data_IF_327932302557
#
_entry.id   IF_327932302557
#
_cell.length_a   1.000
_cell.length_b   1.000
_cell.length_c   1.000
_cell.angle_alpha   90.00
_cell.angle_beta   90.00
_cell.angle_gamma   90.00
#
_symmetry.space_group_name_H-M   'P 1'
#
loop_
_entity.id
_entity.type
_entity.pdbx_description
1 polymer ?
#
# COMPACT_ATOMS: atom_id res chain seq x y z
N UNK A 1 23.63 -2.20 5.03
CA UNK A 1 22.59 -3.52 4.72
C UNK A 1 22.69 -4.35 6.12
N UNK A 2 23.60 -5.19 5.36
CA UNK A 2 24.12 -6.46 5.92
C UNK A 2 24.58 -6.45 7.19
N UNK A 3 25.43 -5.29 7.93
CA UNK A 3 25.57 -4.63 9.32
C UNK A 3 24.06 -4.78 9.73
N UNK A 4 23.28 -4.23 9.82
CA UNK A 4 21.93 -3.70 10.20
C UNK A 4 21.21 -4.96 10.75
N UNK A 5 21.58 -5.62 10.00
CA UNK A 5 20.65 -6.82 9.94
C UNK A 5 21.54 -8.23 11.40
N UNK A 6 22.70 -8.42 10.68
CA UNK A 6 23.46 -8.69 12.03
C UNK A 6 23.17 -8.15 13.47
N UNK A 7 22.93 -6.45 13.56
CA UNK A 7 23.00 -6.13 14.53
C UNK A 7 21.48 -6.49 14.98
N UNK A 8 20.75 -6.44 14.20
CA UNK A 8 19.11 -7.05 14.51
C UNK A 8 19.30 -8.33 14.89
N UNK A 9 19.56 -9.31 14.69
CA UNK A 9 20.13 -10.57 15.10
C UNK A 9 20.47 -10.27 16.41
N UNK A 10 21.81 -10.03 16.65
CA UNK A 10 22.38 -9.76 18.06
C UNK A 10 21.91 -9.55 19.19
N UNK A 11 20.39 -8.35 18.91
CA UNK A 11 19.53 -7.79 19.86
C UNK A 11 18.83 -8.77 20.27
N UNK A 12 18.04 -9.37 18.91
CA UNK A 12 16.99 -10.71 18.94
C UNK A 12 17.48 -11.67 20.05
N UNK A 13 18.76 -12.05 19.65
CA UNK A 13 19.15 -13.02 20.56
C UNK A 13 19.89 -12.62 22.09
N UNK A 14 20.36 -11.66 22.60
CA UNK A 14 20.56 -10.95 24.01
C UNK A 14 19.17 -10.65 24.26
N UNK A 15 18.18 -10.17 23.84
CA UNK A 15 16.66 -9.81 24.26
C UNK A 15 15.46 -11.21 24.64
N UNK A 16 16.69 -12.36 23.90
CA UNK A 16 15.63 -13.62 24.27
C UNK A 16 14.58 -13.66 23.60
N UNK A 17 14.10 -13.14 22.29
CA UNK A 17 13.10 -12.34 21.51
C UNK A 17 12.72 -13.90 20.67
N UNK A 18 11.75 -14.16 20.52
CA UNK A 18 10.96 -15.38 19.56
C UNK A 18 10.57 -14.32 18.13
N UNK A 19 11.59 -14.73 16.86
CA UNK A 19 11.23 -14.02 15.83
C UNK A 19 10.30 -14.67 14.72
N UNK A 20 9.33 -14.06 14.23
CA UNK A 20 8.55 -15.08 13.69
C UNK A 20 9.25 -15.59 12.20
N UNK A 21 8.57 -16.36 11.32
CA UNK A 21 8.51 -16.83 10.00
C UNK A 21 8.18 -15.55 9.55
N UNK A 22 8.84 -15.72 7.90
CA UNK A 22 8.63 -14.60 6.84
C UNK A 22 8.67 -15.13 5.36
N UNK A 23 7.54 -15.17 4.51
CA UNK A 23 7.46 -15.93 3.57
C UNK A 23 6.91 -15.15 2.65
N UNK A 24 8.17 -15.20 1.62
CA UNK A 24 7.52 -14.22 0.25
C UNK A 24 7.42 -14.42 -0.67
N UNK A 25 6.22 -13.57 -1.32
CA UNK A 25 5.35 -14.33 -2.51
C UNK A 25 5.38 -12.90 -3.16
N UNK A 26 5.24 -13.36 -4.51
CA UNK A 26 4.67 -12.10 -6.27
C UNK A 26 3.73 -12.39 -6.23
N UNK A 27 2.69 -11.18 -6.06
CA UNK A 27 1.00 -11.68 -6.38
C UNK A 27 0.61 -10.21 -6.41
N UNK A 28 -0.49 -10.61 -7.08
CA UNK A 28 -1.27 -9.24 -7.47
C UNK A 28 -2.43 -8.86 -6.19
N UNK A 29 -2.12 -7.50 -5.76
CA UNK A 29 -2.72 -6.82 -4.53
C UNK A 29 -4.32 -7.45 -4.88
N UNK A 30 -5.05 -7.05 -6.19
CA UNK A 30 -6.37 -7.14 -6.55
C UNK A 30 -6.88 -8.45 -6.61
N UNK A 31 -5.73 -9.96 -6.74
CA UNK A 31 -6.29 -10.92 -6.11
C UNK A 31 -5.38 -11.65 -5.47
N UNK A 32 -5.71 -11.63 -3.99
CA UNK A 32 -4.97 -12.29 -3.10
C UNK A 32 -4.79 -13.74 -3.36
N UNK A 33 -3.84 -14.67 -3.40
CA UNK A 33 -3.76 -16.07 -2.91
C UNK A 33 -3.78 -16.39 -1.80
N UNK A 34 -4.83 -15.98 -0.96
CA UNK A 34 -5.10 -16.45 0.57
C UNK A 34 -6.48 -16.73 0.60
N UNK A 35 -7.04 -17.68 1.55
CA UNK A 35 -8.36 -17.83 1.60
C UNK A 35 -9.17 -16.96 2.37
N UNK A 36 -10.72 -16.59 2.55
CA UNK A 36 -11.18 -15.66 3.23
C UNK A 36 -11.30 -16.12 4.83
N UNK A 37 -11.28 -14.68 5.30
CA UNK A 37 -10.78 -14.70 6.83
C UNK A 37 -9.42 -15.49 7.26
N UNK A 38 -8.42 -15.43 6.51
CA UNK A 38 -7.28 -16.48 7.49
C UNK A 38 -6.12 -15.51 7.73
N UNK A 39 -6.30 -14.10 7.54
CA UNK A 39 -4.99 -13.32 8.21
C UNK A 39 -5.38 -12.43 9.59
N UNK A 40 -4.73 -12.43 10.58
CA UNK A 40 -5.36 -11.36 11.56
C UNK A 40 -4.44 -10.09 11.42
N UNK A 41 -4.23 -9.62 10.42
CA UNK A 41 -3.58 -8.30 10.13
C UNK A 41 -2.98 -8.03 8.82
N UNK A 42 -3.24 -6.95 8.39
CA UNK A 42 -2.31 -6.19 7.16
C UNK A 42 -1.61 -5.02 7.27
N UNK A 43 -0.70 -4.47 7.02
CA UNK A 43 -0.26 -3.23 6.82
C UNK A 43 0.80 -3.01 5.51
N UNK A 44 0.04 -1.93 5.32
CA UNK A 44 0.52 -1.57 3.96
C UNK A 44 0.32 -0.32 3.64
N UNK A 45 1.64 0.08 2.62
CA UNK A 45 1.59 1.44 1.97
C UNK A 45 1.15 1.11 0.38
N UNK A 46 0.20 1.42 0.09
CA UNK A 46 -0.22 1.21 -1.77
C UNK A 46 0.24 2.39 -2.57
N UNK A 47 0.30 2.16 -4.06
CA UNK A 47 0.82 3.37 -4.11
C UNK A 47 -0.12 4.34 -3.97
N UNK A 48 0.79 5.90 -4.32
CA UNK A 48 -0.08 7.10 -3.53
C UNK A 48 -0.57 7.51 -4.77
N UNK A 49 -1.56 7.11 -5.30
CA UNK A 49 -2.76 7.54 -6.32
C UNK A 49 -1.46 7.50 -7.47
N UNK A 50 -1.41 8.99 -7.81
CA UNK A 50 -0.86 9.26 -9.46
C UNK A 50 0.53 10.36 -9.31
N UNK A 51 1.05 10.10 -7.58
CA UNK A 51 2.43 10.86 -7.68
C UNK A 51 3.62 10.80 -8.23
N UNK A 52 3.63 9.42 -8.54
CA UNK A 52 4.79 8.78 -8.73
C UNK A 52 4.42 8.04 -10.02
N UNK A 53 5.41 7.76 -10.88
CA UNK A 53 5.71 6.72 -11.70
C UNK A 53 6.54 6.03 -11.33
N UNK A 54 6.17 5.01 -10.84
CA UNK A 54 6.82 3.85 -9.94
C UNK A 54 7.70 2.86 -11.02
N UNK A 55 7.11 3.06 -12.41
CA UNK A 55 7.68 2.31 -13.35
C UNK A 55 9.21 3.10 -13.78
N UNK A 56 8.79 3.76 -13.98
CA UNK A 56 9.91 5.31 -14.37
C UNK A 56 11.42 5.26 -13.74
N UNK A 57 10.73 5.26 -11.71
CA UNK A 57 11.72 5.70 -11.14
C UNK A 57 12.45 4.41 -10.61
N UNK A 58 11.97 2.99 -10.71
CA UNK A 58 12.91 1.82 -10.54
C UNK A 58 12.99 0.99 -12.54
N UNK A 59 12.93 1.79 -12.91
CA UNK A 59 13.58 1.38 -14.48
C UNK A 59 14.67 0.68 -14.33
N UNK A 60 15.51 1.27 -14.08
CA UNK A 60 17.20 0.10 -14.04
C UNK A 60 16.60 -0.84 -13.41
N UNK A 61 16.12 -0.83 -12.16
CA UNK A 61 16.43 -2.16 -11.29
C UNK A 61 14.90 -3.25 -11.90
N UNK A 62 14.49 -3.09 -12.61
CA UNK A 62 13.17 -4.17 -13.32
C UNK A 62 13.92 -3.93 -14.21
N UNK A 63 14.92 -3.69 -15.59
CA UNK A 63 15.19 -3.45 -16.33
C UNK A 63 16.50 -5.07 -15.95
N UNK A 64 17.16 -4.55 -14.73
CA UNK A 64 18.39 -5.25 -14.61
C UNK A 64 17.77 -6.93 -13.99
N UNK A 65 16.54 -6.75 -13.20
CA UNK A 65 15.31 -7.84 -13.16
C UNK A 65 15.17 -8.80 -14.49
N UNK A 66 14.88 -8.37 -15.76
CA UNK A 66 14.69 -8.75 -17.12
C UNK A 66 13.66 -8.36 -17.29
N UNK A 67 12.59 -7.67 -16.40
CA UNK A 67 11.14 -7.15 -17.05
C UNK A 67 11.54 -6.21 -17.83
N UNK A 68 10.47 -6.22 -19.09
CA UNK A 68 9.69 -4.87 -19.84
C UNK A 68 9.24 -3.69 -19.55
N UNK A 69 9.90 -3.06 -19.56
CA UNK A 69 9.16 -1.18 -18.51
C UNK A 69 7.52 -1.45 -19.55
N UNK A 70 7.49 -1.73 -20.61
CA UNK A 70 6.26 -1.19 -21.40
C UNK A 70 5.19 -2.28 -21.42
N UNK A 71 5.64 -3.23 -20.59
CA UNK A 71 4.27 -4.63 -20.19
C UNK A 71 4.05 -4.60 -19.18
N UNK A 72 5.08 -4.39 -17.90
CA UNK A 72 4.72 -3.84 -16.33
C UNK A 72 3.95 -2.79 -16.15
N UNK A 73 4.03 -1.65 -16.89
CA UNK A 73 3.28 -0.51 -16.83
C UNK A 73 1.90 -0.78 -17.21
N UNK A 74 1.76 -1.43 -18.20
CA UNK A 74 0.02 -1.64 -18.48
C UNK A 74 -0.48 -2.55 -17.45
N UNK A 75 -0.40 -3.14 -16.57
CA UNK A 75 -0.90 -3.55 -15.68
C UNK A 75 -0.32 -2.66 -13.72
N UNK A 76 -0.06 -2.27 -13.86
CA UNK A 76 1.07 -1.06 -12.89
C UNK A 76 -0.18 -0.68 -12.18
N UNK A 77 -0.75 -0.39 -10.79
CA UNK A 77 -1.65 0.52 -10.31
C UNK A 77 -0.88 1.99 -10.26
N UNK A 78 -1.59 3.02 -10.51
CA UNK A 78 -1.07 4.00 -10.58
C UNK A 78 -0.41 4.20 -11.70
N UNK A 79 0.03 3.99 -12.72
CA UNK A 79 0.69 4.45 -14.05
C UNK A 79 -0.06 4.42 -14.77
N UNK A 80 -1.05 3.35 -15.40
CA UNK A 80 -2.08 3.55 -16.08
C UNK A 80 -2.42 4.71 -16.77
N UNK A 81 -3.17 5.27 -17.84
CA UNK A 81 -3.92 6.40 -18.38
C UNK A 81 -3.11 7.72 -18.07
N UNK A 82 -4.04 8.56 -18.32
CA UNK A 82 -3.68 9.81 -18.46
C UNK A 82 -4.34 10.98 -18.25
N UNK A 83 -4.63 12.04 -17.80
CA UNK A 83 -4.95 12.93 -17.15
C UNK A 83 -6.49 12.55 -15.87
N UNK A 84 -7.64 12.50 -16.49
CA UNK A 84 -8.98 12.25 -15.48
C UNK A 84 -9.08 10.51 -15.52
N UNK A 85 -8.82 9.82 -16.65
CA UNK A 85 -8.55 8.61 -16.74
C UNK A 85 -7.91 7.90 -15.32
N UNK A 86 -6.60 8.11 -15.47
CA UNK A 86 -5.28 7.91 -14.92
C UNK A 86 -6.23 7.72 -13.07
N UNK A 87 -6.90 8.64 -12.52
CA UNK A 87 -7.54 8.54 -11.36
C UNK A 87 -8.20 7.53 -11.38
N UNK A 88 -9.45 7.62 -12.29
CA UNK A 88 -10.53 6.25 -12.68
C UNK A 88 -9.56 4.98 -12.44
N UNK A 89 -8.51 4.49 -13.11
CA UNK A 89 -7.78 3.42 -12.85
C UNK A 89 -7.12 3.29 -11.74
N UNK A 90 -6.91 3.95 -10.98
CA UNK A 90 -6.10 3.68 -10.06
C UNK A 90 -7.03 3.71 -8.86
N UNK A 91 -8.58 4.38 -8.75
CA UNK A 91 -9.44 3.97 -7.84
C UNK A 91 -10.15 2.91 -8.00
N UNK A 92 -10.15 2.29 -9.39
CA UNK A 92 -10.69 0.72 -9.79
C UNK A 92 -10.07 0.04 -9.15
N UNK A 93 -8.57 -0.07 -8.92
CA UNK A 93 -7.57 -0.96 -8.87
C UNK A 93 -8.06 -1.29 -7.10
N UNK A 94 -7.83 0.28 -6.83
CA UNK A 94 -7.33 -0.04 -5.33
C UNK A 94 -8.69 -0.31 -4.27
N UNK A 95 -10.06 -0.10 -4.87
CA UNK A 95 -11.45 -0.84 -4.81
C UNK A 95 -11.29 -2.20 -4.67
N UNK A 96 -10.55 -2.70 -5.88
CA UNK A 96 -10.19 -4.41 -5.42
C UNK A 96 -9.16 -4.99 -4.75
N UNK A 97 -8.18 -4.12 -4.73
CA UNK A 97 -6.99 -4.58 -3.70
C UNK A 97 -7.84 -4.49 -2.35
N UNK A 98 -8.59 -3.31 -1.79
CA UNK A 98 -9.32 -3.18 -0.62
C UNK A 98 -10.45 -4.38 -0.28
N UNK A 99 -11.00 -4.61 -1.61
CA UNK A 99 -12.12 -5.57 -1.50
C UNK A 99 -11.04 -7.39 -0.81
N UNK A 100 -10.08 -7.40 -1.63
CA UNK A 100 -9.24 -8.63 -1.27
C UNK A 100 -8.75 -8.29 0.45
N UNK A 101 -8.11 -7.00 1.04
CA UNK A 101 -8.01 -6.97 1.77
C UNK A 101 -9.01 -7.31 3.18
N UNK A 102 -10.20 -6.87 2.68
CA UNK A 102 -11.24 -7.28 3.58
C UNK A 102 -11.44 -8.96 3.26
N UNK A 103 -11.53 -9.70 2.15
CA UNK A 103 -12.00 -10.77 2.24
C UNK A 103 -10.84 -11.53 2.98
N UNK A 104 -9.43 -11.63 2.93
CA UNK A 104 -8.46 -12.34 3.55
C UNK A 104 -8.65 -12.27 5.14
N UNK A 105 -8.75 -10.81 5.53
CA UNK A 105 -8.94 -10.81 6.95
C UNK A 105 -10.16 -11.10 8.00
N UNK A 106 -9.74 -11.65 9.06
CA UNK A 106 -10.52 -11.95 10.07
C UNK A 106 -11.55 -11.06 10.70
N UNK A 107 -12.65 -11.53 11.22
CA UNK A 107 -13.42 -10.17 11.86
C UNK A 107 -12.65 -9.97 13.16
N UNK A 108 -13.17 -8.98 13.46
CA UNK A 108 -12.78 -8.04 14.66
C UNK A 108 -11.20 -8.04 14.57
N UNK A 109 -10.12 -8.08 13.12
CA UNK A 109 -8.86 -7.94 13.30
C UNK A 109 -9.01 -6.62 12.36
N UNK A 110 -7.34 -5.87 12.16
CA UNK A 110 -7.25 -4.58 11.52
C UNK A 110 -6.26 -5.10 10.68
N UNK A 111 -6.33 -3.76 9.80
CA UNK A 111 -6.02 -3.33 8.46
C UNK A 111 -5.12 -1.78 8.64
N UNK A 112 -4.18 -2.06 8.83
CA UNK A 112 -3.49 -0.78 8.88
C UNK A 112 -2.57 -0.19 6.98
N UNK A 113 -3.58 1.22 6.99
CA UNK A 113 -2.71 1.83 5.48
C UNK A 113 -2.27 2.96 5.66
N UNK A 114 -0.85 2.97 5.37
CA UNK A 114 -0.14 4.42 5.33
C UNK A 114 -0.74 5.10 3.86
N UNK A 115 -1.01 6.06 3.87
CA UNK A 115 -1.26 6.65 2.65
C UNK A 115 -1.00 8.05 2.23
N UNK A 116 -1.47 8.85 1.39
CA UNK A 116 -1.11 10.31 1.54
C UNK A 116 -1.94 10.83 0.55
N UNK A 117 -2.62 12.15 0.42
CA UNK A 117 -3.25 12.97 -0.87
C UNK A 117 -1.95 13.09 -1.16
N UNK A 118 -2.32 13.90 -3.05
CA UNK A 118 -1.23 13.54 -4.54
C UNK A 118 -1.92 14.82 -4.97
N UNK A 119 -1.03 15.08 -5.43
CA UNK A 119 -1.16 16.89 -6.00
C UNK A 119 -0.59 15.94 -7.65
N UNK A 120 -1.70 16.56 -8.64
CA UNK A 120 -1.64 16.38 -9.59
C UNK A 120 -2.18 17.64 -10.55
N UNK A 121 -1.68 17.79 -11.88
CA UNK A 121 -1.85 19.12 -12.23
C UNK A 121 -2.33 20.56 -11.76
N UNK A 122 -1.64 20.67 -10.37
CA UNK A 122 -2.10 21.64 -9.59
C UNK A 122 -3.32 21.76 -8.77
N UNK A 123 -4.05 20.61 -8.58
CA UNK A 123 -5.31 19.86 -8.34
C UNK A 123 -5.01 18.62 -7.24
N UNK A 124 -5.39 18.79 -5.61
CA UNK A 124 -5.38 17.92 -4.94
C UNK A 124 -6.06 16.85 -5.21
N UNK A 125 -5.59 15.46 -5.35
CA UNK A 125 -6.79 13.76 -5.52
C UNK A 125 -6.30 13.54 -3.97
N UNK A 126 -7.76 13.76 -3.59
CA UNK A 126 -8.48 13.28 -2.59
C UNK A 126 -8.55 11.78 -1.86
N UNK A 127 -6.81 11.19 -2.15
CA UNK A 127 -6.84 9.80 -2.08
C UNK A 127 -6.93 9.13 -0.47
N UNK A 128 -7.04 9.69 0.13
CA UNK A 128 -7.05 9.27 2.08
C UNK A 128 -8.75 9.68 1.76
N UNK A 129 -9.47 10.27 1.37
CA UNK A 129 -11.08 10.40 1.54
C UNK A 129 -11.72 9.39 1.03
N UNK A 130 -11.04 8.96 -0.36
CA UNK A 130 -11.70 7.81 -0.74
C UNK A 130 -11.05 6.81 -0.58
N UNK A 131 -10.18 6.57 0.26
CA UNK A 131 -9.66 5.30 1.14
C UNK A 131 -10.81 5.07 2.15
N UNK A 132 -10.80 6.10 2.73
CA UNK A 132 -11.98 5.94 4.29
C UNK A 132 -12.89 5.83 3.80
N UNK A 133 -13.39 5.86 2.87
CA UNK A 133 -14.87 6.06 1.95
C UNK A 133 -15.19 4.47 1.92
N UNK A 134 -13.97 4.12 0.72
CA UNK A 134 -14.76 2.94 0.13
C UNK A 134 -14.28 1.73 1.46
N UNK A 135 -13.19 1.82 2.33
CA UNK A 135 -13.21 1.34 3.09
C UNK A 135 -14.40 0.83 4.10
N UNK A 136 -15.19 1.98 4.44
CA UNK A 136 -16.00 1.85 5.57
C UNK A 136 -17.03 1.08 4.79
N UNK A 137 -17.47 1.74 3.54
CA UNK A 137 -18.43 1.16 2.87
C UNK A 137 -18.63 -0.49 2.84
N UNK A 138 -17.56 -0.92 2.39
CA UNK A 138 -17.45 -2.60 2.71
C UNK A 138 -16.91 -3.22 3.42
N UNK A 139 -17.66 -2.56 4.74
CA UNK A 139 -17.61 -3.00 6.11
C UNK A 139 -16.58 -2.87 7.29
N UNK A 140 -15.44 -2.11 6.92
CA UNK A 140 -14.64 -1.45 7.98
C UNK A 140 -15.03 -0.54 8.62
N UNK A 141 -14.90 -0.17 10.43
CA UNK A 141 -14.58 0.97 10.50
C UNK A 141 -13.39 1.09 11.12
N UNK A 142 -13.28 2.76 10.51
CA UNK A 142 -12.20 3.38 10.84
C UNK A 142 -12.12 4.17 12.67
N UNK A 143 -10.64 3.09 12.68
CA UNK A 143 -10.77 3.52 14.36
C UNK A 143 -9.95 4.12 14.73
N UNK A 144 -8.91 4.78 13.87
CA UNK A 144 -7.77 5.36 14.13
C UNK A 144 -7.64 6.21 12.66
N UNK A 145 -7.23 7.88 12.57
CA UNK A 145 -6.59 8.40 11.35
C UNK A 145 -5.22 9.30 12.37
N UNK A 146 -4.11 9.10 11.98
CA UNK A 146 -2.96 9.89 12.14
C UNK A 146 -2.53 10.39 11.32
N UNK A 147 -2.43 11.50 10.93
CA UNK A 147 -1.72 12.15 10.43
C UNK A 147 0.01 12.93 10.63
N UNK A 148 0.88 12.27 9.69
CA UNK A 148 2.12 12.55 9.77
C UNK A 148 2.42 13.64 8.73
N UNK A 149 3.55 14.98 9.55
CA UNK A 149 3.98 16.15 8.33
C UNK A 149 5.36 14.84 8.06
N UNK A 150 5.59 15.01 6.69
CA UNK A 150 6.63 14.66 5.76
C UNK A 150 7.01 15.54 5.24
N UNK A 151 8.44 15.69 5.41
CA UNK A 151 9.64 16.64 5.18
C UNK A 151 10.33 15.91 3.49
N UNK A 152 9.50 16.43 2.50
CA UNK A 152 10.05 15.71 1.43
C UNK A 152 11.44 16.66 0.66
N UNK A 153 12.05 16.12 -0.01
CA UNK A 153 12.65 17.15 -1.03
C UNK A 153 12.41 17.40 -2.36
N UNK A 154 10.93 16.73 -2.66
CA UNK A 154 10.20 16.69 -3.38
C UNK A 154 8.93 17.76 -3.70
N UNK A 155 8.16 18.01 -2.37
CA UNK A 155 7.43 19.25 -2.41
C UNK A 155 5.68 18.20 -3.09
N UNK A 156 6.12 16.95 -3.19
CA UNK A 156 4.84 16.46 -3.85
C UNK A 156 3.53 16.11 -3.17
N UNK A 157 4.43 15.71 -1.95
CA UNK A 157 2.81 15.06 -0.45
C UNK A 157 4.26 15.85 0.37
N UNK A 158 2.82 16.37 1.51
CA UNK A 158 2.89 17.50 2.44
C UNK A 158 2.66 16.43 3.88
N UNK A 159 1.53 15.74 3.83
CA UNK A 159 1.13 15.00 4.56
C UNK A 159 1.21 13.20 4.63
N UNK A 160 1.15 12.90 5.22
CA UNK A 160 0.60 11.34 4.98
C UNK A 160 -0.44 11.30 5.99
N UNK A 161 -0.81 9.68 6.19
CA UNK A 161 -1.90 9.62 6.92
C UNK A 161 -1.74 8.10 7.42
N UNK A 162 -1.52 7.56 8.72
CA UNK A 162 -1.86 6.11 8.85
C UNK A 162 -2.98 5.78 9.23
N UNK A 163 -4.21 5.14 8.23
CA UNK A 163 -5.64 4.82 9.35
C UNK A 163 -5.41 3.41 9.58
N UNK A 164 -6.02 3.30 10.19
CA UNK A 164 -6.29 1.92 11.39
C UNK A 164 -7.63 1.69 11.01
N UNK A 165 -8.05 0.47 10.53
CA UNK A 165 -9.54 0.04 9.89
C UNK A 165 -9.50 -1.06 11.03
N UNK A 166 -10.33 -1.63 11.45
CA UNK A 166 -11.14 -2.42 12.05
C UNK A 166 -12.62 -3.80 11.18
N UNK A 167 -11.79 -4.78 10.78
CA UNK A 167 -13.13 -5.17 10.29
C UNK A 167 -14.33 -5.96 11.42
N UNK A 168 -15.59 -5.36 10.71
CA UNK A 168 -16.55 -5.78 12.17
C UNK A 168 -17.18 -6.73 11.77
N UNK A 169 -17.40 -6.88 10.76
CA UNK A 169 -18.14 -8.54 10.38
C UNK A 169 -17.25 -9.50 9.45
#
# INVERSE_FOLDING_TARGET
MIESVNDYKEIAEKLHLKLGTVELKIGDSRKVELPDNSIDGVITSPPYSIALDYVENDAHSLEDMGYKLNEIREDFIGVRGKGKEKVELYNNDMRKSYSEIYRILKPNKYAVIVIGNATYQGQEVKTVEFTVDYMTEIGFKLEKNISKLIFGLYNIMKKENILIFRKVK
#
